data_IF_668515508984
#
_entry.id   IF_668515508984
#
_cell.length_a   1.000
_cell.length_b   1.000
_cell.length_c   1.000
_cell.angle_alpha   90.00
_cell.angle_beta   90.00
_cell.angle_gamma   90.00
#
_symmetry.space_group_name_H-M   'P 1'
#
loop_
_entity.id
_entity.type
_entity.pdbx_description
1 polymer ?
#
# COMPACT_ATOMS: atom_id res chain seq x y z
N UNK A 1 -67.81 -43.52 9.26
CA UNK A 1 -66.19 -44.03 9.45
C UNK A 1 -65.59 -43.04 9.01
N UNK A 2 -64.91 -42.18 9.15
CA UNK A 2 -64.27 -40.85 8.66
C UNK A 2 -62.86 -41.11 8.44
N UNK A 3 -62.72 -41.23 7.35
CA UNK A 3 -61.40 -41.13 6.47
C UNK A 3 -60.63 -40.18 7.01
N UNK A 4 -59.21 -40.28 6.88
CA UNK A 4 -57.78 -40.34 7.42
C UNK A 4 -57.79 -39.23 6.11
N UNK A 5 -57.32 -38.19 6.54
CA UNK A 5 -56.37 -36.91 5.62
C UNK A 5 -55.15 -36.45 6.03
N UNK A 6 -54.33 -37.41 5.49
CA UNK A 6 -52.57 -37.19 5.95
C UNK A 6 -52.29 -35.45 5.16
N UNK A 7 -52.01 -34.88 5.69
CA UNK A 7 -51.51 -32.96 5.03
C UNK A 7 -50.47 -32.62 5.81
N UNK A 8 -49.25 -33.28 5.49
CA UNK A 8 -48.05 -32.82 5.53
C UNK A 8 -48.48 -31.31 5.38
N UNK A 9 -48.31 -30.30 6.04
CA UNK A 9 -47.90 -28.85 6.28
C UNK A 9 -46.53 -28.89 6.94
N UNK A 10 -45.30 -29.33 6.41
CA UNK A 10 -43.94 -28.87 6.65
C UNK A 10 -43.55 -27.59 5.95
N UNK A 11 -43.92 -26.25 6.62
CA UNK A 11 -43.96 -25.09 6.45
C UNK A 11 -42.09 -25.08 6.97
N UNK A 12 -41.35 -25.78 6.45
CA UNK A 12 -39.93 -25.38 6.38
C UNK A 12 -39.68 -24.09 5.70
N UNK A 13 -39.21 -22.85 7.06
CA UNK A 13 -39.01 -22.16 7.17
C UNK A 13 -37.63 -21.92 6.53
N UNK A 14 -37.33 -21.84 5.66
CA UNK A 14 -36.01 -21.69 4.73
C UNK A 14 -35.95 -19.99 5.34
N UNK A 15 -35.34 -19.49 6.28
CA UNK A 15 -34.74 -18.54 6.64
C UNK A 15 -33.29 -18.51 5.42
N UNK A 16 -33.23 -17.87 4.22
CA UNK A 16 -32.16 -17.99 3.31
C UNK A 16 -31.93 -16.43 4.18
N UNK A 17 -30.37 -16.74 5.42
CA UNK A 17 -29.69 -16.18 5.83
C UNK A 17 -28.70 -15.88 4.91
N UNK A 18 -29.33 -14.20 3.88
CA UNK A 18 -28.57 -13.60 3.21
C UNK A 18 -27.70 -12.96 4.17
N UNK A 19 -26.08 -13.71 3.67
CA UNK A 19 -25.40 -12.80 4.50
C UNK A 19 -24.59 -11.50 3.88
N UNK A 20 -25.32 -10.30 4.82
CA UNK A 20 -25.14 -9.11 4.17
C UNK A 20 -23.86 -8.61 4.17
N UNK A 21 -22.72 -9.69 3.65
CA UNK A 21 -20.90 -9.19 3.35
C UNK A 21 -21.62 -8.08 2.67
N UNK A 22 -20.22 -7.82 2.47
CA UNK A 22 -19.46 -6.61 1.51
C UNK A 22 -20.12 -7.53 0.00
N UNK A 23 -20.09 -6.23 -0.74
CA UNK A 23 -20.51 -6.82 -2.58
C UNK A 23 -18.98 -6.83 -3.46
N UNK A 24 -18.63 -7.20 -4.45
CA UNK A 24 -18.24 -6.94 -5.10
C UNK A 24 -17.74 -5.81 -5.61
N UNK A 25 -18.81 -4.91 -5.72
CA UNK A 25 -18.47 -3.47 -6.08
C UNK A 25 -18.45 -2.76 -4.42
N UNK A 26 -18.91 -3.13 -4.05
CA UNK A 26 -17.63 -2.27 -2.20
C UNK A 26 -16.60 -3.02 -2.03
N UNK A 27 -16.20 -4.11 -2.57
CA UNK A 27 -14.56 -4.74 -2.55
C UNK A 27 -13.86 -3.80 -3.78
N UNK A 28 -14.06 -3.53 -5.14
CA UNK A 28 -13.69 -2.71 -6.19
C UNK A 28 -13.27 -1.24 -5.24
N UNK A 29 -14.36 -0.89 -4.96
CA UNK A 29 -14.40 0.73 -4.18
C UNK A 29 -12.93 0.76 -2.88
N UNK A 30 -12.94 -0.47 -2.26
CA UNK A 30 -12.00 -0.63 -1.23
C UNK A 30 -10.42 -0.92 -1.73
N UNK A 31 -10.25 -1.72 -2.49
CA UNK A 31 -9.31 -1.92 -3.13
C UNK A 31 -8.89 -0.25 -4.25
N UNK A 32 -9.77 0.13 -4.86
CA UNK A 32 -8.93 1.60 -5.80
C UNK A 32 -8.86 2.35 -4.63
N UNK A 33 -9.55 2.79 -3.33
CA UNK A 33 -9.25 3.08 -2.77
C UNK A 33 -7.48 3.45 -2.04
N UNK A 34 -7.51 2.65 -1.70
CA UNK A 34 -5.68 1.88 -1.15
C UNK A 34 -4.95 2.13 -2.31
N UNK A 35 -5.31 1.39 -3.38
CA UNK A 35 -4.48 1.61 -4.86
C UNK A 35 -4.40 3.10 -5.49
N UNK A 36 -5.23 4.08 -4.80
CA UNK A 36 -4.80 5.61 -5.16
C UNK A 36 -3.96 6.12 -4.22
N UNK A 37 -4.05 5.31 -2.96
CA UNK A 37 -2.79 6.00 -1.81
C UNK A 37 -1.41 5.41 -2.60
N UNK A 38 -1.48 4.32 -2.70
CA UNK A 38 -0.20 3.62 -2.89
C UNK A 38 0.22 4.34 -4.29
N UNK A 39 -0.25 4.66 -5.23
CA UNK A 39 -0.12 5.48 -6.43
C UNK A 39 0.39 6.85 -6.15
N UNK A 40 -0.18 7.38 -5.76
CA UNK A 40 0.51 8.97 -4.75
C UNK A 40 1.73 8.98 -4.62
N UNK A 41 2.39 7.76 -3.26
CA UNK A 41 3.23 7.71 -3.53
C UNK A 41 4.41 7.00 -4.22
N UNK A 42 4.07 6.33 -4.97
CA UNK A 42 4.93 5.98 -6.42
C UNK A 42 5.00 7.38 -6.94
N UNK A 43 4.02 8.22 -7.04
CA UNK A 43 4.62 9.55 -7.93
C UNK A 43 5.59 10.28 -7.09
N UNK A 44 5.23 10.87 -5.75
CA UNK A 44 5.97 10.98 -5.25
C UNK A 44 7.04 10.27 -5.13
N UNK A 45 7.44 9.39 -4.97
CA UNK A 45 8.69 8.78 -4.61
C UNK A 45 9.34 8.74 -6.10
N UNK A 46 9.10 9.37 -7.31
CA UNK A 46 9.59 9.37 -8.43
C UNK A 46 9.94 10.69 -9.04
N UNK A 47 9.44 11.68 -7.78
CA UNK A 47 9.72 13.09 -8.13
C UNK A 47 10.97 13.31 -7.05
N UNK A 48 11.22 12.53 -6.26
CA UNK A 48 12.56 12.36 -5.37
C UNK A 48 13.84 12.19 -5.93
N UNK A 49 13.67 10.27 -6.66
CA UNK A 49 14.58 10.18 -7.10
C UNK A 49 15.19 11.30 -8.63
N UNK A 50 13.84 11.86 -9.14
CA UNK A 50 14.28 13.07 -10.33
C UNK A 50 14.98 14.16 -9.89
N UNK A 51 14.64 14.49 -8.03
CA UNK A 51 15.24 15.19 -7.74
C UNK A 51 16.82 14.94 -7.12
N UNK A 52 17.01 13.66 -6.94
CA UNK A 52 18.39 13.59 -6.83
C UNK A 52 19.18 13.72 -7.84
N UNK A 53 19.01 14.22 -9.45
CA UNK A 53 20.14 14.97 -10.09
C UNK A 53 20.38 16.01 -10.17
N UNK A 54 19.70 17.02 -9.42
CA UNK A 54 19.70 18.51 -9.08
C UNK A 54 20.43 18.95 -8.00
N UNK A 55 20.07 20.06 -7.74
CA UNK A 55 20.79 20.83 -6.09
C UNK A 55 19.69 19.94 -4.91
N UNK A 56 21.12 20.10 -3.51
CA UNK A 56 20.45 19.33 -2.30
C UNK A 56 19.34 20.05 -2.35
N UNK A 57 18.91 21.09 -2.41
CA UNK A 57 18.06 21.89 -1.57
C UNK A 57 16.21 21.63 -2.22
N UNK A 58 16.66 21.20 -3.54
CA UNK A 58 15.70 20.39 -4.23
C UNK A 58 15.06 18.72 -3.62
N UNK A 59 16.13 18.47 -3.42
CA UNK A 59 16.41 16.72 -2.90
C UNK A 59 15.99 17.04 -1.73
N UNK A 60 16.36 17.73 -0.82
CA UNK A 60 15.65 17.75 0.64
C UNK A 60 14.34 18.06 0.39
N UNK A 61 13.71 19.26 0.10
CA UNK A 61 12.52 19.48 -0.33
C UNK A 61 11.35 18.56 -0.99
N UNK A 62 11.75 17.46 -1.67
CA UNK A 62 11.50 16.43 -2.42
C UNK A 62 11.21 15.38 -1.50
N UNK A 63 12.34 15.07 -0.27
CA UNK A 63 12.27 14.31 0.57
C UNK A 63 11.14 14.40 1.97
N UNK A 64 10.99 16.14 1.73
CA UNK A 64 10.16 16.53 3.32
C UNK A 64 8.67 16.40 1.99
N UNK A 65 8.24 16.62 1.54
CA UNK A 65 7.11 16.58 0.35
C UNK A 65 6.60 14.87 0.60
N UNK A 66 7.39 13.81 0.13
CA UNK A 66 7.27 12.37 0.18
C UNK A 66 7.37 12.13 1.47
N UNK A 67 7.57 12.37 2.54
CA UNK A 67 7.40 12.32 3.90
C UNK A 67 6.15 12.89 4.53
N UNK A 68 6.03 13.74 3.93
CA UNK A 68 4.48 14.32 4.51
C UNK A 68 3.12 13.73 3.83
N UNK A 69 3.52 13.62 2.78
CA UNK A 69 2.59 12.46 1.86
C UNK A 69 1.94 11.03 2.31
N UNK A 70 3.39 10.59 2.49
CA UNK A 70 3.39 9.05 3.17
C UNK A 70 2.80 9.23 4.55
N UNK A 71 3.09 10.35 5.76
CA UNK A 71 2.23 10.31 6.39
C UNK A 71 0.66 10.51 5.89
N UNK A 72 -0.15 11.10 5.14
CA UNK A 72 -1.13 11.50 4.79
C UNK A 72 -1.77 10.67 4.29
N UNK A 73 -1.05 9.67 3.07
CA UNK A 73 -1.75 8.35 3.06
C UNK A 73 -2.41 7.34 3.69
N UNK A 74 -1.01 7.36 5.03
CA UNK A 74 -1.24 6.95 5.90
C UNK A 74 -2.31 6.80 6.87
N UNK A 75 -2.56 7.53 7.28
CA UNK A 75 -3.42 8.17 8.23
C UNK A 75 -4.83 7.82 7.56
N UNK A 76 -5.21 7.92 6.11
CA UNK A 76 -6.40 7.86 5.54
C UNK A 76 -6.41 6.41 4.99
N UNK A 77 -5.29 5.86 5.16
CA UNK A 77 -5.71 4.30 5.11
C UNK A 77 -5.95 3.84 6.03
N UNK A 78 -5.39 4.08 7.29
CA UNK A 78 -5.41 4.12 9.01
C UNK A 78 -6.87 3.63 9.21
N UNK A 79 -7.35 5.12 8.78
CA UNK A 79 -8.86 5.54 8.97
C UNK A 79 -10.33 4.64 8.62
N UNK A 80 -9.92 3.77 6.79
CA UNK A 80 -10.77 2.94 6.35
C UNK A 80 -11.00 2.09 7.29
N UNK A 81 -12.14 1.52 7.34
CA UNK A 81 -12.70 0.45 7.85
C UNK A 81 -12.12 -1.04 7.24
N UNK A 82 -12.32 -2.12 8.58
CA UNK A 82 -11.78 -3.49 7.85
C UNK A 82 -13.11 -3.97 6.54
N UNK A 83 -12.58 -4.36 5.81
CA UNK A 83 -13.46 -4.85 4.12
C UNK A 83 -14.52 -6.19 5.18
N UNK A 84 -15.61 -5.91 5.64
CA UNK A 84 -16.28 -6.55 6.30
C UNK A 84 -15.63 -7.60 7.69
N UNK A 85 -14.87 -8.71 7.41
CA UNK A 85 -13.92 -9.12 8.80
C UNK A 85 -12.84 -8.86 8.50
N UNK A 86 -12.00 -8.54 7.44
CA UNK A 86 -10.53 -8.70 7.13
C UNK A 86 -10.16 -7.42 6.82
N UNK A 87 -8.42 -7.48 7.17
CA UNK A 87 -7.84 -6.55 7.12
C UNK A 87 -6.96 -6.77 6.84
N UNK A 88 -6.12 -8.29 6.32
CA UNK A 88 -4.68 -8.26 5.60
C UNK A 88 -4.62 -7.57 3.97
N UNK A 89 -5.45 -6.55 3.15
CA UNK A 89 -5.04 -6.09 2.71
C UNK A 89 -4.66 -4.70 2.96
N UNK A 90 -5.25 -4.11 3.15
CA UNK A 90 -5.14 -2.75 4.46
C UNK A 90 -4.15 -2.93 4.89
N UNK A 91 -3.48 -4.48 5.91
CA UNK A 91 -2.81 -3.92 6.75
C UNK A 91 -0.91 -4.38 5.84
N UNK A 92 -1.17 -4.72 4.53
CA UNK A 92 -0.34 -5.43 3.72
C UNK A 92 0.05 -3.67 3.01
N UNK A 93 -1.06 -2.94 2.93
CA UNK A 93 -0.80 -1.59 2.17
C UNK A 93 -0.06 -0.54 3.38
N UNK A 94 -0.79 -0.63 4.99
CA UNK A 94 0.27 -0.13 6.15
C UNK A 94 1.58 -0.52 6.19
N UNK A 95 1.99 -1.87 5.85
CA UNK A 95 3.36 -2.39 5.82
C UNK A 95 4.23 -1.79 4.99
N UNK A 96 3.81 -1.80 3.77
CA UNK A 96 4.52 -0.77 2.33
C UNK A 96 5.16 0.34 2.75
N UNK A 97 3.71 1.59 3.22
CA UNK A 97 4.13 2.63 3.87
C UNK A 97 4.41 2.68 4.33
N UNK A 98 4.71 2.19 5.29
CA UNK A 98 6.11 2.11 6.54
C UNK A 98 7.41 1.80 6.11
N UNK A 99 7.47 0.87 5.28
CA UNK A 99 8.82 1.05 4.26
C UNK A 99 9.27 2.78 3.68
N UNK A 100 7.87 3.25 3.11
CA UNK A 100 8.37 4.01 2.21
C UNK A 100 8.60 5.33 3.52
N UNK A 101 8.03 5.29 4.26
CA UNK A 101 8.35 6.34 5.78
C UNK A 101 9.76 6.06 6.20
N UNK A 102 10.11 4.93 6.48
CA UNK A 102 11.40 4.46 6.86
C UNK A 102 12.73 5.12 5.31
N UNK A 103 12.37 4.81 4.28
CA UNK A 103 13.42 5.13 3.27
C UNK A 103 13.48 6.59 3.61
N UNK A 104 12.17 7.39 3.18
CA UNK A 104 12.10 8.94 3.59
C UNK A 104 13.24 9.43 4.76
N UNK A 105 12.74 8.46 6.19
CA UNK A 105 13.55 9.28 7.26
C UNK A 105 15.11 8.43 7.25
N UNK A 106 15.15 7.77 6.49
CA UNK A 106 17.02 7.34 6.89
C UNK A 106 18.06 7.46 5.37
N UNK A 107 17.53 6.49 4.84
CA UNK A 107 18.04 6.30 3.25
C UNK A 107 18.19 7.41 2.30
N UNK A 108 17.32 8.06 2.23
CA UNK A 108 17.53 9.25 1.35
C UNK A 108 17.93 10.38 2.38
N UNK A 109 18.00 10.49 3.59
CA UNK A 109 18.68 11.32 4.11
C UNK A 109 20.30 11.32 4.02
N UNK A 110 20.70 9.85 3.88
CA UNK A 110 22.11 9.57 3.71
C UNK A 110 22.55 10.13 2.36
N UNK A 111 22.03 9.75 1.71
CA UNK A 111 21.75 10.52 0.53
C UNK A 111 22.27 11.85 -0.01
N UNK A 112 20.91 12.38 0.75
CA UNK A 112 20.96 13.80 1.24
C UNK A 112 22.48 14.52 1.92
N UNK A 113 23.55 13.82 2.61
CA UNK A 113 24.28 13.93 3.80
C UNK A 113 25.71 14.39 2.33
N UNK A 114 25.46 13.07 1.37
CA UNK A 114 26.78 12.71 0.82
C UNK A 114 26.85 14.14 -0.37
N UNK A 115 25.63 14.19 -1.13
CA UNK A 115 25.28 15.33 -2.13
C UNK A 115 26.01 16.79 -1.48
N UNK A 116 25.43 17.04 0.13
CA UNK A 116 25.89 17.91 0.21
C UNK A 116 27.74 18.42 0.78
N UNK A 117 28.30 16.80 0.57
CA UNK A 117 30.11 17.44 1.01
C UNK A 117 30.12 17.98 -0.46
N UNK A 118 31.12 19.12 -0.36
CA UNK A 118 31.48 19.77 -1.20
C UNK A 118 32.41 18.73 -2.36
N UNK A 119 32.27 18.42 -3.58
CA UNK A 119 33.13 17.32 -4.78
C UNK A 119 34.19 17.38 -4.64
N UNK A 120 35.08 18.29 -4.04
CA UNK A 120 36.65 18.00 -3.62
C UNK A 120 36.98 17.23 -2.55
N UNK A 121 35.79 17.14 -1.49
CA UNK A 121 36.06 16.31 -0.48
C UNK A 121 35.32 14.78 -0.24
N UNK A 122 34.50 14.58 -0.86
CA UNK A 122 33.63 13.47 -1.18
C UNK A 122 34.75 12.65 -1.20
N UNK A 123 34.53 11.50 -0.64
CA UNK A 123 35.60 10.44 -0.66
C UNK A 123 34.84 9.16 -1.39
N UNK A 124 35.84 8.00 -1.79
CA UNK A 124 35.11 6.20 -1.81
C UNK A 124 33.92 5.84 -0.80
N UNK A 125 34.34 6.39 0.22
CA UNK A 125 33.67 5.86 1.38
C UNK A 125 31.99 6.41 1.64
N UNK A 126 32.29 7.89 1.16
CA UNK A 126 30.80 8.10 1.01
C UNK A 126 29.82 7.97 -0.43
N UNK A 127 30.57 7.64 -1.55
CA UNK A 127 30.35 6.95 -2.76
C UNK A 127 29.77 5.71 -2.51
N UNK A 128 30.71 4.76 -1.71
CA UNK A 128 29.92 3.15 -1.53
C UNK A 128 28.69 3.32 -0.14
N UNK A 129 28.84 4.24 0.46
CA UNK A 129 27.13 4.76 1.49
C UNK A 129 26.50 5.01 0.65
N UNK A 130 26.33 5.81 -0.02
CA UNK A 130 25.54 6.69 -0.93
C UNK A 130 24.99 5.65 -2.23
N UNK A 131 25.83 4.72 -2.92
CA UNK A 131 25.34 3.46 -3.51
C UNK A 131 24.52 2.39 -2.71
N UNK A 132 25.09 1.55 -1.94
CA UNK A 132 24.75 1.40 -0.22
C UNK A 132 23.24 1.36 0.05
N UNK A 133 22.99 3.07 0.50
CA UNK A 133 21.52 3.27 0.55
C UNK A 133 20.81 3.16 -0.70
N UNK A 134 21.32 3.76 -1.89
CA UNK A 134 20.14 3.09 -3.02
C UNK A 134 19.65 1.88 -2.93
N UNK A 135 20.64 1.33 -2.86
CA UNK A 135 20.52 -0.28 -2.73
C UNK A 135 19.58 -0.89 -1.84
N UNK A 136 19.82 -0.51 -0.75
CA UNK A 136 18.89 -0.66 0.78
C UNK A 136 17.44 -0.49 0.13
N UNK A 137 17.33 0.73 -0.67
CA UNK A 137 16.10 1.20 -1.04
C UNK A 137 15.31 0.29 -1.82
N UNK A 138 16.11 0.21 -3.02
CA UNK A 138 15.20 -1.34 -3.42
C UNK A 138 14.69 -2.29 -2.81
N UNK A 139 16.09 -3.05 -2.35
CA UNK A 139 15.64 -4.75 -1.61
C UNK A 139 14.40 -4.09 -0.95
N UNK A 140 14.44 -2.90 0.27
CA UNK A 140 13.21 -2.65 0.66
C UNK A 140 11.60 -2.65 0.10
N UNK A 141 11.87 -1.45 -0.79
CA UNK A 141 10.61 -1.90 -1.58
C UNK A 141 10.07 -2.52 -2.27
N UNK A 142 11.00 -3.50 -2.82
CA UNK A 142 10.53 -4.70 -3.99
C UNK A 142 10.23 -5.72 -2.66
N UNK A 143 10.09 -6.20 -1.78
CA UNK A 143 9.94 -6.96 -0.80
C UNK A 143 8.70 -6.28 -0.22
N UNK A 144 8.55 -5.31 0.23
CA UNK A 144 7.18 -5.07 0.50
C UNK A 144 5.70 -4.90 -0.78
N UNK A 145 6.28 -4.43 -2.02
CA UNK A 145 5.67 -4.23 -3.08
C UNK A 145 5.01 -5.83 -3.07
N UNK A 146 5.89 -6.39 -3.31
CA UNK A 146 5.92 -8.31 -3.63
C UNK A 146 3.99 -8.84 -2.72
N UNK A 147 4.55 -8.35 -1.44
CA UNK A 147 4.07 -8.55 -0.41
C UNK A 147 2.24 -7.86 -0.52
N UNK A 148 2.67 -6.71 -0.93
CA UNK A 148 1.43 -6.20 -0.79
C UNK A 148 0.44 -6.37 -2.70
N UNK A 149 1.43 -6.62 -3.84
CA UNK A 149 0.91 -6.81 -5.03
C UNK A 149 -0.06 -8.08 -4.44
N UNK A 150 0.65 -9.52 -3.92
CA UNK A 150 0.06 -10.75 -3.42
C UNK A 150 -1.17 -10.43 -2.68
N UNK A 151 -1.06 -9.35 -1.72
CA UNK A 151 -2.55 -9.49 -0.84
C UNK A 151 -3.63 -8.64 -1.99
N UNK A 152 -3.41 -8.15 -2.86
CA UNK A 152 -4.02 -7.39 -3.59
C UNK A 152 -4.44 -8.37 -4.38
N UNK A 153 -3.76 -9.40 -5.35
CA UNK A 153 -4.89 -10.30 -5.70
C UNK A 153 -5.17 -11.05 -5.53
N UNK A 154 -4.93 -11.72 -4.29
CA UNK A 154 -5.89 -12.46 -2.99
C UNK A 154 -7.10 -12.01 -2.51
N UNK A 155 -7.02 -10.46 -2.13
CA UNK A 155 -8.52 -10.14 -2.42
C UNK A 155 -9.52 -9.66 -3.79
N UNK A 156 -8.48 -9.72 -4.77
CA UNK A 156 -9.35 -9.95 -6.00
C UNK A 156 -9.88 -11.00 -6.45
N UNK A 157 -9.15 -12.16 -6.20
CA UNK A 157 -9.68 -12.95 -6.25
C UNK A 157 -10.50 -14.00 -5.28
N UNK A 158 -11.02 -13.37 -4.25
CA UNK A 158 -11.67 -13.63 -3.01
C UNK A 158 -12.53 -12.85 -3.78
N UNK A 159 -12.90 -11.97 -4.14
CA UNK A 159 -14.29 -11.35 -3.95
C UNK A 159 -14.74 -11.21 -5.49
N UNK A 160 -13.45 -11.62 -6.22
CA UNK A 160 -14.32 -12.07 -7.95
C UNK A 160 -14.38 -10.91 -8.24
N UNK A 161 -13.36 -9.80 -8.26
CA UNK A 161 -13.39 -8.54 -9.77
C UNK A 161 -12.07 -8.98 -10.00
N UNK A 162 -11.54 -8.11 -11.47
CA UNK A 162 -10.34 -8.63 -12.06
C UNK A 162 -9.45 -6.99 -11.51
N UNK A 163 -8.33 -7.13 -11.51
CA UNK A 163 -7.54 -6.11 -11.39
C UNK A 163 -7.31 -5.06 -12.67
N UNK A 164 -7.49 -3.64 -12.50
CA UNK A 164 -6.71 -2.67 -13.57
C UNK A 164 -5.81 -2.74 -13.73
N UNK A 165 -4.98 -2.95 -15.21
CA UNK A 165 -3.32 -2.80 -15.40
C UNK A 165 -2.68 -1.93 -14.38
N UNK A 166 -1.56 -1.71 -13.36
CA UNK A 166 -1.48 -0.69 -12.62
C UNK A 166 0.09 -0.36 -13.37
#
# INVERSE_FOLDING_TARGET
MKKFNFSLILALFVLGFVSCGPTTDDAIKYNDAIIEQQTILVKENDKVIDAMGGDAAKFEAAIKEFNAQVAKSTEIVEKMDKFGKETTFKDAALSLFKVFKSVGDNEYKEILRVINIPSDKVTKADEDQMMASAKQIDDKLQKELDAFLKSQKDFAEKYKFKLQAQ
#
